data_IF_329071199525
#
_entry.id   IF_329071199525
#
_cell.length_a   1.000
_cell.length_b   1.000
_cell.length_c   1.000
_cell.angle_alpha   90.00
_cell.angle_beta   90.00
_cell.angle_gamma   90.00
#
_symmetry.space_group_name_H-M   'P 1'
#
loop_
_entity.id
_entity.type
_entity.pdbx_description
1 polymer ?
#
# COMPACT_ATOMS: atom_id res chain seq x y z
N UNK A 1 28.90 -12.40 -19.75
CA UNK A 1 28.22 -11.46 -19.03
C UNK A 1 27.07 -11.64 -18.55
N UNK A 2 26.50 -11.68 -17.07
CA UNK A 2 25.36 -11.81 -16.98
C UNK A 2 24.93 -10.06 -16.99
N UNK A 3 23.70 -10.07 -17.12
CA UNK A 3 23.54 -8.03 -17.09
C UNK A 3 23.73 -7.80 -16.25
N UNK A 4 24.41 -6.84 -15.65
CA UNK A 4 23.67 -6.01 -14.45
C UNK A 4 22.72 -5.07 -14.29
N UNK A 5 21.74 -5.63 -15.35
CA UNK A 5 20.22 -5.07 -15.45
C UNK A 5 19.56 -5.09 -14.37
N UNK A 6 18.96 -3.75 -14.27
CA UNK A 6 18.03 -3.51 -12.86
C UNK A 6 16.81 -3.33 -13.63
N UNK A 7 15.48 -4.30 -13.03
CA UNK A 7 14.42 -3.78 -13.32
C UNK A 7 13.85 -3.09 -12.28
N UNK A 8 12.67 -2.51 -11.48
CA UNK A 8 11.52 -2.38 -10.64
C UNK A 8 10.46 -2.06 -11.53
N UNK A 9 9.66 -3.30 -11.02
CA UNK A 9 8.52 -3.21 -11.36
C UNK A 9 7.26 -2.54 -9.66
N UNK A 10 6.70 -1.35 -10.26
CA UNK A 10 6.29 -0.73 -9.45
C UNK A 10 5.02 0.09 -9.65
N UNK A 11 4.01 1.04 -8.63
CA UNK A 11 2.95 1.79 -8.92
C UNK A 11 3.38 3.01 -8.41
N UNK A 12 2.92 3.26 -9.14
CA UNK A 12 3.59 5.24 -8.80
C UNK A 12 2.89 5.96 -7.38
N UNK A 13 1.80 5.41 -6.90
CA UNK A 13 1.13 5.74 -5.68
C UNK A 13 1.38 4.77 -4.56
N UNK A 14 2.26 4.32 -4.86
CA UNK A 14 2.60 3.14 -3.77
C UNK A 14 4.09 3.62 -2.91
N UNK A 15 3.76 3.90 -1.37
CA UNK A 15 4.23 4.32 -0.68
C UNK A 15 5.92 2.65 -0.72
N UNK A 16 5.63 1.44 -0.66
CA UNK A 16 6.46 0.68 -1.05
C UNK A 16 7.16 0.87 -1.76
N UNK A 17 6.94 0.94 -3.20
CA UNK A 17 7.29 0.81 -4.25
C UNK A 17 8.76 1.86 -4.43
N UNK A 18 8.11 3.35 -3.85
CA UNK A 18 8.97 4.73 -3.72
C UNK A 18 9.97 4.58 -2.70
N UNK A 19 10.24 3.78 -1.78
CA UNK A 19 11.49 3.16 -0.47
C UNK A 19 12.44 2.58 -1.47
N UNK A 20 11.91 1.70 -2.46
CA UNK A 20 13.36 1.14 -3.50
C UNK A 20 13.22 2.07 -4.46
N UNK A 21 12.73 3.00 -4.83
CA UNK A 21 13.10 4.24 -5.79
C UNK A 21 14.29 4.86 -4.96
N UNK A 22 13.86 5.78 -3.36
CA UNK A 22 14.94 6.04 -3.05
C UNK A 22 15.82 5.45 -2.90
N UNK A 23 15.98 4.28 -2.38
CA UNK A 23 17.51 3.35 -2.14
C UNK A 23 18.42 3.12 -3.38
N UNK A 24 17.72 3.09 -4.17
CA UNK A 24 18.47 3.06 -5.85
C UNK A 24 19.18 4.07 -6.08
N UNK A 25 17.99 5.76 -5.81
CA UNK A 25 18.75 6.66 -6.26
C UNK A 25 19.95 7.27 -5.22
N UNK A 26 19.86 6.68 -4.33
CA UNK A 26 20.45 7.45 -3.49
C UNK A 26 21.97 6.75 -3.34
N UNK A 27 21.71 5.09 -3.89
CA UNK A 27 23.20 4.60 -4.20
C UNK A 27 23.75 4.62 -5.87
N UNK A 28 22.86 5.60 -6.14
CA UNK A 28 23.22 5.97 -7.70
C UNK A 28 23.02 4.83 -8.55
N UNK A 29 22.31 4.13 -8.74
CA UNK A 29 22.07 2.62 -9.29
C UNK A 29 20.59 3.36 -10.18
N UNK A 30 21.44 3.29 -11.53
CA UNK A 30 20.48 3.18 -12.64
C UNK A 30 19.52 1.84 -13.34
N UNK A 31 18.20 2.42 -13.08
CA UNK A 31 17.23 0.93 -13.14
C UNK A 31 16.35 1.62 -14.16
N UNK A 32 15.50 0.40 -14.99
CA UNK A 32 14.49 0.58 -15.51
C UNK A 32 12.78 0.10 -14.48
N UNK A 33 12.40 1.47 -14.75
CA UNK A 33 10.99 0.91 -14.60
C UNK A 33 9.88 0.76 -15.18
N UNK A 34 9.35 -0.07 -14.20
CA UNK A 34 8.00 -0.75 -14.96
C UNK A 34 6.86 -0.13 -14.54
N UNK A 35 6.37 0.10 -14.99
CA UNK A 35 4.60 0.75 -14.02
C UNK A 35 3.61 -0.38 -14.13
N UNK A 36 3.07 -0.80 -13.28
CA UNK A 36 1.77 -1.97 -12.90
C UNK A 36 0.55 -1.40 -12.41
N UNK A 37 -0.66 -2.22 -13.10
CA UNK A 37 -1.91 -1.80 -12.63
C UNK A 37 -1.84 -2.67 -11.62
N UNK A 38 -2.01 -2.17 -10.48
CA UNK A 38 -2.43 -3.27 -9.00
C UNK A 38 -3.65 -4.22 -9.13
N UNK A 39 -4.84 -3.01 -9.81
CA UNK A 39 -6.04 -3.92 -10.21
C UNK A 39 -6.17 -4.89 -11.19
N UNK A 40 -5.31 -5.03 -12.33
CA UNK A 40 -5.20 -5.52 -13.24
C UNK A 40 -4.04 -5.77 -13.46
N UNK A 41 -3.25 -7.04 -12.54
CA UNK A 41 -1.88 -7.28 -12.44
C UNK A 41 -1.83 -8.07 -13.86
N UNK A 42 -0.21 -7.88 -14.18
CA UNK A 42 0.06 -8.29 -15.17
C UNK A 42 0.95 -9.81 -15.05
N UNK A 43 0.46 -10.41 -16.19
CA UNK A 43 1.39 -11.65 -16.18
C UNK A 43 3.45 -11.90 -15.33
N UNK A 44 3.35 -10.73 -16.17
CA UNK A 44 5.31 -10.55 -15.40
C UNK A 44 4.85 -10.61 -13.96
N UNK A 45 4.09 -9.51 -13.57
CA UNK A 45 4.16 -9.20 -12.04
C UNK A 45 3.87 -10.76 -11.11
N UNK A 46 2.83 -10.88 -11.60
CA UNK A 46 2.65 -12.76 -11.04
C UNK A 46 3.30 -13.89 -11.36
N UNK A 47 4.18 -14.02 -12.16
CA UNK A 47 5.67 -14.65 -12.15
C UNK A 47 6.82 -14.50 -11.52
N UNK A 48 6.81 -13.26 -11.36
CA UNK A 48 7.86 -12.76 -10.36
C UNK A 48 7.65 -12.55 -8.94
N UNK A 49 7.04 -12.32 -8.67
CA UNK A 49 6.14 -12.74 -6.96
C UNK A 49 5.17 -13.19 -7.47
N UNK A 50 4.76 -15.02 -7.41
CA UNK A 50 4.18 -15.84 -7.34
C UNK A 50 3.12 -15.98 -5.87
N UNK A 51 4.21 -15.39 -5.06
CA UNK A 51 3.25 -15.82 -3.36
C UNK A 51 2.82 -14.61 -3.01
N UNK A 52 2.62 -13.14 -3.39
CA UNK A 52 2.60 -12.34 -2.80
C UNK A 52 1.32 -11.22 -4.11
N UNK A 53 2.11 -11.73 -5.14
CA UNK A 53 1.60 -11.26 -6.41
C UNK A 53 1.64 -9.66 -5.93
N UNK A 54 2.70 -8.87 -5.28
CA UNK A 54 2.66 -7.56 -4.97
C UNK A 54 3.73 -6.81 -5.88
N UNK A 55 3.28 -5.47 -5.75
CA UNK A 55 4.78 -4.23 -6.32
C UNK A 55 5.31 -4.13 -4.55
N UNK A 56 6.41 -3.50 -4.42
CA UNK A 56 7.55 -3.10 -5.58
C UNK A 56 8.17 -5.31 -5.85
N UNK A 57 8.56 -5.14 -6.59
CA UNK A 57 9.76 -6.34 -7.19
C UNK A 57 10.92 -5.34 -7.99
N UNK A 58 11.88 -6.06 -7.63
CA UNK A 58 13.27 -5.85 -7.64
C UNK A 58 13.87 -7.04 -8.82
N UNK A 59 14.24 -6.73 -10.16
CA UNK A 59 14.82 -8.09 -10.53
C UNK A 59 16.43 -6.91 -10.97
N UNK A 60 17.03 -8.25 -10.43
CA UNK A 60 18.17 -7.80 -10.76
C UNK A 60 19.37 -8.99 -11.29
N UNK A 61 19.98 -8.70 -12.36
CA UNK A 61 20.50 -9.53 -13.29
C UNK A 61 19.69 -11.22 -13.40
N UNK A 62 18.14 -10.66 -13.81
CA UNK A 62 17.05 -11.70 -14.05
C UNK A 62 16.74 -12.28 -12.72
N UNK A 63 17.33 -11.80 -11.72
CA UNK A 63 16.84 -12.66 -10.31
C UNK A 63 15.54 -11.63 -9.94
N UNK A 64 14.61 -12.07 -9.43
CA UNK A 64 13.69 -11.82 -8.45
C UNK A 64 13.79 -11.26 -7.15
N UNK A 65 13.53 -9.87 -6.82
CA UNK A 65 13.47 -10.02 -5.14
C UNK A 65 11.88 -9.15 -4.60
N UNK A 66 11.07 -9.69 -3.96
CA UNK A 66 10.16 -9.06 -3.67
C UNK A 66 10.46 -8.34 -1.91
N UNK A 67 9.09 -7.78 -1.52
CA UNK A 67 8.74 -7.18 -0.17
C UNK A 67 10.24 -6.27 -0.43
N UNK A 68 9.19 -4.89 -0.06
CA UNK A 68 10.35 -3.45 -0.04
C UNK A 68 11.55 -3.70 0.93
N UNK A 69 11.18 -3.64 1.86
CA UNK A 69 12.08 -4.28 3.13
C UNK A 69 13.37 -4.90 2.85
N UNK A 70 12.89 -6.20 2.09
CA UNK A 70 13.79 -7.33 1.76
C UNK A 70 14.54 -6.55 0.66
N UNK A 71 13.93 -5.64 -0.19
CA UNK A 71 14.41 -4.96 -1.11
C UNK A 71 15.82 -3.94 -0.92
N UNK A 72 15.37 -3.35 0.12
CA UNK A 72 16.25 -2.10 0.72
C UNK A 72 17.49 -2.55 0.93
N UNK A 73 17.12 -3.92 2.06
CA UNK A 73 18.57 -4.35 2.58
C UNK A 73 19.38 -5.17 1.50
N UNK A 74 18.53 -6.08 0.85
CA UNK A 74 19.29 -6.54 -0.70
C UNK A 74 20.16 -4.91 -1.38
N UNK A 75 19.72 -4.28 -1.51
CA UNK A 75 20.21 -2.59 -2.43
C UNK A 75 21.66 -2.11 -1.61
N UNK A 76 20.98 -2.35 -0.08
CA UNK A 76 22.08 -1.64 0.71
C UNK A 76 23.37 -3.09 0.83
N UNK A 77 23.48 -4.25 0.27
CA UNK A 77 24.19 -5.09 0.85
C UNK A 77 25.06 -4.86 -0.88
N UNK A 78 24.34 -4.70 -1.80
CA UNK A 78 25.03 -5.04 -3.09
C UNK A 78 25.70 -3.46 -3.53
N UNK A 79 24.63 -2.40 -3.41
CA UNK A 79 25.79 -1.38 -3.66
C UNK A 79 26.36 -0.57 -2.49
N UNK A 80 27.46 -1.33 -2.06
CA UNK A 80 28.39 -0.92 -0.73
C UNK A 80 28.73 0.42 -0.65
N UNK A 81 28.29 1.73 -1.86
CA UNK A 81 28.53 2.55 -1.45
C UNK A 81 27.39 3.62 -0.53
N UNK A 82 27.48 4.31 0.18
CA UNK A 82 26.56 5.53 1.38
C UNK A 82 25.70 4.73 1.78
N UNK A 83 26.09 3.44 3.20
CA UNK A 83 25.60 2.36 3.55
C UNK A 83 24.39 3.17 3.79
N UNK A 84 23.84 2.32 3.67
CA UNK A 84 21.49 2.82 4.28
C UNK A 84 21.67 2.62 6.04
N UNK A 85 22.21 1.29 6.16
CA UNK A 85 22.16 0.73 7.35
C UNK A 85 23.19 1.29 8.54
N UNK A 86 23.21 1.23 9.74
CA UNK A 86 23.87 1.60 10.56
C UNK A 86 25.05 0.31 10.73
N UNK A 87 26.44 0.45 10.71
CA UNK A 87 27.83 -0.59 11.09
C UNK A 87 27.31 -1.39 12.22
N UNK A 88 27.33 -0.55 13.37
CA UNK A 88 27.27 -1.11 14.96
C UNK A 88 25.47 -2.13 14.80
N UNK A 89 25.72 -3.84 14.90
CA UNK A 89 25.06 -4.96 15.18
C UNK A 89 23.52 -4.14 15.62
N UNK A 90 23.49 -3.74 16.57
CA UNK A 90 22.59 -3.05 18.00
C UNK A 90 22.04 -1.62 17.38
N UNK A 91 22.29 -1.40 16.61
CA UNK A 91 21.79 -0.19 15.83
C UNK A 91 21.09 -0.68 14.57
N UNK A 92 21.93 -1.66 13.81
CA UNK A 92 20.98 -2.34 12.75
C UNK A 92 19.66 -2.74 12.98
N UNK A 93 19.64 -3.85 14.38
CA UNK A 93 18.42 -4.16 15.09
C UNK A 93 17.31 -3.44 15.29
N UNK A 94 17.68 -1.95 15.82
CA UNK A 94 16.78 -0.99 16.38
C UNK A 94 16.04 -0.60 15.16
N UNK A 95 17.14 -0.27 13.93
CA UNK A 95 16.13 0.37 12.68
C UNK A 95 15.15 -0.75 11.94
N UNK A 96 15.17 -1.62 11.97
CA UNK A 96 14.62 -2.98 11.13
C UNK A 96 13.17 -3.04 12.02
N UNK A 97 13.59 -2.93 13.62
CA UNK A 97 12.25 -3.15 14.57
C UNK A 97 11.34 -2.20 14.11
N UNK A 98 12.21 -0.72 14.31
CA UNK A 98 11.51 0.67 13.92
C UNK A 98 10.45 0.28 12.35
N UNK A 99 11.48 0.50 11.29
CA UNK A 99 10.93 0.16 10.14
C UNK A 99 9.51 -0.79 10.22
N UNK A 100 9.90 -2.25 11.00
CA UNK A 100 8.85 -2.78 10.87
C UNK A 100 7.42 -2.36 11.82
N UNK A 101 7.87 -2.42 12.90
CA UNK A 101 6.44 -1.70 14.16
C UNK A 101 5.88 -1.00 13.62
N UNK A 102 6.17 0.21 13.31
CA UNK A 102 5.56 1.52 12.95
C UNK A 102 4.50 1.17 11.24
N UNK A 103 5.39 0.33 10.31
CA UNK A 103 4.43 0.37 9.30
C UNK A 103 3.44 -0.76 9.55
N UNK A 104 3.57 -1.62 10.33
CA UNK A 104 2.54 -2.65 11.07
C UNK A 104 0.90 -2.07 11.35
N UNK A 105 1.26 -0.54 12.04
CA UNK A 105 -0.03 -0.38 12.38
C UNK A 105 -0.59 1.25 12.09
N UNK A 106 0.49 1.81 11.99
CA UNK A 106 0.74 3.21 11.43
C UNK A 106 -0.05 3.22 9.79
N UNK A 107 0.49 2.42 8.90
CA UNK A 107 -0.41 2.05 7.52
C UNK A 107 -1.77 2.16 7.53
N UNK A 108 -2.01 1.03 8.79
CA UNK A 108 -3.32 0.59 8.44
C UNK A 108 -4.13 1.60 9.16
N UNK A 109 -3.77 2.40 10.44
CA UNK A 109 -4.73 3.34 11.06
C UNK A 109 -4.93 4.75 10.22
N UNK A 110 -4.14 5.43 8.88
CA UNK A 110 -3.77 6.08 8.35
C UNK A 110 -4.41 5.66 7.42
N UNK A 111 -4.82 4.52 6.70
CA UNK A 111 -5.60 4.23 5.48
C UNK A 111 -6.77 4.03 5.67
N UNK A 112 -7.47 3.72 7.21
CA UNK A 112 -8.31 3.65 7.19
C UNK A 112 -9.26 5.15 7.59
N UNK A 113 -8.66 6.04 8.75
CA UNK A 113 -8.70 8.04 8.51
C UNK A 113 -8.72 8.06 7.66
N UNK A 114 -8.49 7.76 6.31
CA UNK A 114 -8.56 8.17 4.70
C UNK A 114 -9.93 7.95 4.51
N UNK A 115 -10.32 6.41 4.64
CA UNK A 115 -11.43 5.88 3.80
C UNK A 115 -12.82 5.92 4.67
N UNK A 116 -12.67 6.14 5.91
CA UNK A 116 -13.87 6.45 7.23
C UNK A 116 -13.88 7.77 7.24
N UNK A 117 -15.30 7.66 7.95
CA UNK A 117 -15.73 8.98 8.73
C UNK A 117 -16.43 8.60 10.00
N UNK A 118 -17.02 9.75 11.04
CA UNK A 118 -17.53 9.04 12.40
C UNK A 118 -16.75 8.28 12.93
N UNK A 119 -16.83 7.94 13.98
CA UNK A 119 -16.36 7.09 15.08
C UNK A 119 -14.92 6.17 14.36
N UNK A 120 -15.57 5.86 13.13
CA UNK A 120 -14.15 4.62 12.82
C UNK A 120 -12.93 5.43 12.90
N UNK A 121 -12.68 6.61 11.59
CA UNK A 121 -12.23 7.46 11.65
C UNK A 121 -11.59 7.99 12.92
N UNK A 122 -12.09 8.52 14.10
CA UNK A 122 -11.91 9.11 14.95
C UNK A 122 -10.78 8.15 16.08
N UNK A 123 -11.22 6.75 15.88
CA UNK A 123 -10.41 5.30 16.61
C UNK A 123 -9.15 5.68 15.30
N UNK A 124 -9.05 5.58 14.28
CA UNK A 124 -8.06 5.31 13.37
C UNK A 124 -6.85 6.32 13.41
N UNK A 125 -7.47 7.44 13.72
CA UNK A 125 -6.71 8.71 14.34
C UNK A 125 -6.10 9.00 15.36
N UNK A 126 -6.84 8.45 16.54
CA UNK A 126 -6.13 8.28 17.62
C UNK A 126 -5.06 7.29 17.85
N UNK A 127 -5.11 6.06 17.03
CA UNK A 127 -4.09 5.07 17.08
C UNK A 127 -3.12 5.71 16.30
N UNK A 128 -3.38 6.46 15.38
CA UNK A 128 -2.26 7.03 14.66
C UNK A 128 -1.35 7.90 15.25
N UNK A 129 -1.86 8.83 16.35
CA UNK A 129 -1.29 9.68 16.96
C UNK A 129 -0.57 8.75 17.88
N UNK A 130 -1.22 7.82 18.51
CA UNK A 130 -0.05 6.81 19.57
C UNK A 130 0.70 6.39 19.07
N UNK A 131 1.03 6.30 17.68
CA UNK A 131 2.55 6.29 17.03
C UNK A 131 3.27 7.14 16.66
N UNK A 132 2.54 8.16 16.53
CA UNK A 132 3.27 9.01 16.23
C UNK A 132 4.05 9.93 17.42
N UNK A 133 3.53 9.58 18.80
CA UNK A 133 4.25 9.79 20.11
C UNK A 133 5.45 9.28 20.02
N UNK A 134 5.66 7.94 19.69
CA UNK A 134 6.34 7.03 19.90
C UNK A 134 7.71 7.10 18.87
N UNK A 135 7.54 7.79 17.68
CA UNK A 135 8.06 8.00 16.36
C UNK A 135 8.93 9.43 16.80
N UNK A 136 7.93 10.30 17.09
CA UNK A 136 8.56 11.67 18.10
C UNK A 136 9.84 11.11 18.97
N UNK A 137 9.90 10.87 19.97
CA UNK A 137 11.18 10.55 20.90
C UNK A 137 11.75 10.11 20.25
N UNK A 138 11.66 8.64 19.12
CA UNK A 138 12.74 8.28 18.42
C UNK A 138 13.71 9.33 17.42
N UNK A 139 12.72 10.03 16.46
CA UNK A 139 13.67 11.37 16.15
C UNK A 139 13.86 12.37 16.75
N UNK A 140 13.66 12.76 18.06
CA UNK A 140 14.00 13.95 18.69
C UNK A 140 15.60 14.09 18.50
N UNK A 141 15.70 15.54 18.44
CA UNK A 141 17.11 15.64 18.32
C UNK A 141 18.20 15.04 17.07
N UNK A 142 17.32 14.42 16.31
CA UNK A 142 18.24 14.22 15.28
C UNK A 142 17.49 15.01 14.18
N UNK A 143 18.41 14.56 13.08
CA UNK A 143 18.48 15.60 11.20
C UNK A 143 17.70 14.16 10.80
N UNK A 144 18.08 13.10 10.72
CA UNK A 144 17.59 11.93 10.35
C UNK A 144 17.62 10.76 11.34
N UNK A 145 16.88 9.48 10.77
CA UNK A 145 17.13 8.67 11.98
C UNK A 145 18.30 7.94 11.83
N UNK A 146 19.10 8.11 10.46
CA UNK A 146 20.58 8.18 10.32
C UNK A 146 21.63 9.03 10.57
N UNK A 147 20.98 10.02 11.26
CA UNK A 147 21.79 11.18 11.83
C UNK A 147 21.87 12.22 11.04
N UNK A 148 22.90 12.51 10.06
CA UNK A 148 23.47 14.12 9.62
C UNK A 148 22.89 13.18 7.91
N UNK A 149 22.80 12.02 7.80
CA UNK A 149 22.12 11.56 6.06
C UNK A 149 21.10 10.52 6.72
N UNK A 150 20.24 10.81 5.17
CA UNK A 150 19.45 9.55 5.18
C UNK A 150 19.94 8.06 5.50
N UNK A 151 19.30 7.95 5.99
CA UNK A 151 18.97 6.04 6.47
C UNK A 151 18.38 5.41 6.36
N UNK A 152 18.61 4.23 6.31
CA UNK A 152 17.41 2.95 6.23
C UNK A 152 16.21 3.34 7.05
N UNK A 153 16.27 3.75 8.28
CA UNK A 153 14.87 4.62 8.88
C UNK A 153 13.80 5.15 8.03
N UNK A 154 14.81 6.19 7.90
CA UNK A 154 14.14 7.29 7.12
C UNK A 154 13.60 6.91 5.72
N UNK A 155 14.16 6.27 5.32
CA UNK A 155 13.68 5.19 3.92
C UNK A 155 12.43 5.14 3.80
N UNK A 156 12.48 3.78 4.77
CA UNK A 156 11.39 3.23 5.49
C UNK A 156 10.34 3.97 5.97
N UNK A 157 10.35 4.73 6.45
CA UNK A 157 9.27 5.82 7.47
C UNK A 157 8.79 6.62 6.48
N UNK A 158 9.57 7.02 5.19
CA UNK A 158 9.54 8.21 4.40
C UNK A 158 8.50 8.50 3.57
N UNK A 159 7.38 7.29 3.52
CA UNK A 159 6.41 7.92 3.10
C UNK A 159 5.30 8.84 4.27
N UNK A 160 5.50 8.65 5.60
CA UNK A 160 5.20 9.50 6.56
C UNK A 160 4.74 10.69 5.90
N UNK A 161 6.21 11.35 5.25
CA UNK A 161 6.62 12.70 5.30
C UNK A 161 5.36 13.39 4.00
N UNK A 162 4.97 12.76 3.06
CA UNK A 162 4.36 12.69 2.14
C UNK A 162 2.90 12.05 1.58
N UNK A 163 2.79 10.92 1.74
CA UNK A 163 1.38 10.24 1.79
C UNK A 163 0.25 10.58 3.24
N UNK A 164 0.88 10.58 4.46
CA UNK A 164 0.17 10.83 5.41
C UNK A 164 -0.25 12.25 5.37
N UNK A 165 0.31 13.40 4.97
CA UNK A 165 -0.37 14.65 4.39
C UNK A 165 -1.24 14.61 2.82
N UNK A 166 -0.98 13.62 2.26
CA UNK A 166 -2.15 13.72 1.27
C UNK A 166 -3.25 12.80 1.42
N UNK A 167 -3.18 11.89 2.27
CA UNK A 167 -4.34 11.04 3.17
C UNK A 167 -4.93 12.14 4.10
N UNK A 168 -4.14 12.62 5.00
CA UNK A 168 -5.19 13.88 5.44
C UNK A 168 -6.05 14.95 5.27
N UNK A 169 -5.69 15.18 3.87
CA UNK A 169 -6.42 16.65 3.33
C UNK A 169 -7.30 15.43 2.38
N UNK A 170 -7.74 14.43 1.71
CA UNK A 170 -8.27 13.62 1.15
C UNK A 170 -9.41 12.85 1.94
N UNK A 171 -8.49 12.79 3.78
CA UNK A 171 -9.54 12.53 4.80
C UNK A 171 -10.37 13.43 5.81
N UNK A 172 -10.21 14.57 5.31
CA UNK A 172 -10.60 15.82 6.19
C UNK A 172 -10.27 15.61 7.43
N UNK A 173 -8.99 14.84 8.02
CA UNK A 173 -8.31 14.41 9.40
C UNK A 173 -7.22 14.67 9.52
N UNK A 174 -6.31 14.78 10.56
CA UNK A 174 -5.24 15.00 10.94
C UNK A 174 -4.58 14.23 11.96
N UNK A 175 -3.72 13.79 11.65
CA UNK A 175 -2.81 12.13 12.40
C UNK A 175 -1.75 13.27 13.01
N UNK A 176 -1.02 14.29 12.15
CA UNK A 176 0.42 14.91 12.51
C UNK A 176 0.19 16.09 12.91
N UNK A 177 0.02 16.58 13.46
CA UNK A 177 -0.32 17.62 14.63
C UNK A 177 0.85 18.20 14.63
N UNK A 178 1.61 19.39 13.50
CA UNK A 178 2.54 20.15 13.88
C UNK A 178 2.87 20.66 15.20
N UNK A 179 2.13 21.11 15.76
CA UNK A 179 2.84 21.90 17.71
C UNK A 179 2.89 20.48 18.12
N UNK A 180 2.25 19.24 18.35
CA UNK A 180 2.40 18.59 18.86
C UNK A 180 3.79 17.47 18.82
N UNK A 181 4.14 17.29 17.60
CA UNK A 181 4.75 16.48 16.44
C UNK A 181 6.45 17.28 16.01
N UNK A 182 6.92 18.47 15.97
CA UNK A 182 8.12 19.01 16.27
C UNK A 182 8.76 18.51 15.64
N UNK A 183 9.49 17.55 15.88
CA UNK A 183 10.85 16.86 15.95
C UNK A 183 10.31 15.85 14.22
N UNK A 184 8.89 15.55 14.33
CA UNK A 184 8.52 14.86 13.03
C UNK A 184 8.84 15.87 12.00
N UNK A 185 7.94 16.48 11.99
CA UNK A 185 7.70 18.16 11.33
C UNK A 185 9.35 18.29 10.46
N UNK A 186 10.32 18.68 11.26
CA UNK A 186 11.09 18.84 11.28
C UNK A 186 11.89 17.53 10.38
N UNK A 187 11.62 16.71 10.83
CA UNK A 187 12.28 15.60 9.85
C UNK A 187 11.77 15.38 8.45
N UNK A 188 10.23 15.32 8.21
CA UNK A 188 9.64 15.74 7.07
C UNK A 188 10.28 17.02 6.02
N UNK A 189 10.23 17.86 6.59
CA UNK A 189 10.79 19.18 5.83
C UNK A 189 12.21 18.56 5.35
N UNK A 190 13.18 18.16 6.58
CA UNK A 190 14.43 17.79 5.70
C UNK A 190 14.36 16.80 4.57
N UNK A 191 13.49 15.73 5.23
CA UNK A 191 13.48 14.45 4.14
C UNK A 191 12.79 15.36 2.54
N UNK A 192 12.00 15.78 2.80
CA UNK A 192 11.01 16.21 1.33
C UNK A 192 12.26 17.30 0.60
N UNK A 193 13.04 17.86 1.50
CA UNK A 193 14.35 18.86 1.09
C UNK A 193 15.01 18.41 0.58
N UNK A 194 15.61 17.36 0.88
CA UNK A 194 16.83 16.32 0.03
C UNK A 194 16.54 16.11 -1.44
N UNK A 195 17.43 16.38 -2.08
CA UNK A 195 17.71 16.84 -3.74
C UNK A 195 16.97 15.16 -3.95
N UNK A 196 17.42 14.36 -3.83
CA UNK A 196 17.18 12.82 -4.22
C UNK A 196 15.83 12.49 -4.19
N UNK A 197 14.96 12.80 -2.97
CA UNK A 197 13.63 12.47 -2.47
C UNK A 197 13.04 13.30 -3.15
N UNK A 198 13.41 14.81 -3.24
CA UNK A 198 12.53 16.06 -3.94
C UNK A 198 12.30 15.99 -5.43
N UNK A 199 12.77 15.17 -6.20
CA UNK A 199 13.06 15.03 -7.54
C UNK A 199 12.05 13.44 -7.99
N UNK A 200 11.89 13.12 -7.04
CA UNK A 200 11.50 11.32 -6.72
C UNK A 200 10.01 11.55 -6.46
N UNK A 201 9.10 12.07 -5.74
CA UNK A 201 8.16 12.51 -5.32
C UNK A 201 6.72 12.18 -6.13
N UNK A 202 6.27 11.03 -6.60
CA UNK A 202 4.79 11.60 -7.57
C UNK A 202 4.17 12.46 -7.52
N UNK A 203 3.49 12.97 -8.59
CA UNK A 203 2.97 14.34 -8.53
C UNK A 203 2.09 14.32 -7.87
N UNK A 204 1.61 15.04 -6.46
CA UNK A 204 0.98 15.66 -5.82
C UNK A 204 -0.61 15.80 -6.21
N UNK A 205 -1.27 16.20 -7.29
CA UNK A 205 -2.42 16.20 -8.03
C UNK A 205 -2.88 15.05 -8.36
N UNK A 206 -2.00 14.41 -8.78
CA UNK A 206 -2.29 12.94 -9.02
C UNK A 206 -2.77 11.75 -8.23
N UNK A 207 -1.92 12.20 -6.83
CA UNK A 207 -1.84 11.17 -6.15
C UNK A 207 -3.28 12.12 -5.64
N UNK A 208 -3.93 13.52 -5.25
CA UNK A 208 -4.96 13.58 -4.22
C UNK A 208 -6.36 12.94 -5.29
N UNK A 209 -6.02 13.04 -6.79
CA UNK A 209 -7.17 12.64 -7.71
C UNK A 209 -7.44 10.84 -7.02
N UNK A 210 -6.38 10.37 -7.02
CA UNK A 210 -6.25 8.84 -6.97
C UNK A 210 -7.03 8.21 -5.81
N UNK A 211 -6.48 8.96 -4.35
CA UNK A 211 -6.92 8.96 -2.95
C UNK A 211 -8.29 9.21 -3.22
N UNK A 212 -9.04 10.40 -3.55
CA UNK A 212 -10.22 10.77 -3.76
C UNK A 212 -11.05 9.91 -3.95
N UNK A 213 -10.51 9.40 -5.11
CA UNK A 213 -11.37 8.16 -5.47
C UNK A 213 -11.41 7.26 -5.37
N UNK A 214 -10.35 6.53 -4.54
CA UNK A 214 -10.27 5.57 -3.41
C UNK A 214 -11.52 5.68 -2.69
N UNK A 215 -11.21 6.74 -1.68
CA UNK A 215 -12.33 7.20 -0.43
C UNK A 215 -13.94 6.80 -1.12
N UNK A 216 -13.79 7.69 -2.41
CA UNK A 216 -15.25 7.60 -2.92
C UNK A 216 -15.66 6.61 -3.03
N UNK A 217 -14.93 5.43 -3.54
CA UNK A 217 -15.47 3.76 -3.95
C UNK A 217 -15.54 3.43 -2.49
N UNK A 218 -14.93 3.65 -1.28
CA UNK A 218 -14.93 2.86 -0.32
C UNK A 218 -15.84 3.90 0.77
N UNK A 219 -16.40 4.89 0.71
CA UNK A 219 -17.46 5.47 1.30
C UNK A 219 -18.98 5.26 1.01
N UNK A 220 -19.17 5.04 -0.54
CA UNK A 220 -20.07 4.71 -0.38
C UNK A 220 -21.05 3.61 0.21
N UNK A 221 -21.93 4.23 0.46
CA UNK A 221 -22.86 3.11 1.21
C UNK A 221 -23.74 2.19 0.63
N UNK A 222 -23.78 0.90 0.55
CA UNK A 222 -24.65 0.05 -0.08
C UNK A 222 -24.54 -0.56 -1.45
N UNK A 223 -23.72 0.41 -2.58
CA UNK A 223 -23.10 -0.14 -3.75
C UNK A 223 -21.69 0.04 -3.47
N UNK A 224 -21.00 0.42 -2.58
CA UNK A 224 -19.94 0.76 -2.59
C UNK A 224 -19.04 -0.76 -1.77
N UNK A 225 -19.67 -1.55 -1.26
CA UNK A 225 -19.21 -2.85 -1.06
C UNK A 225 -19.14 -3.84 -2.65
N UNK A 226 -20.10 -3.35 -3.38
CA UNK A 226 -20.25 -4.17 -4.51
C UNK A 226 -19.06 -3.80 -5.36
N UNK A 227 -19.16 -2.39 -4.95
CA UNK A 227 -17.59 -1.74 -5.89
C UNK A 227 -16.73 -1.87 -5.51
N UNK A 228 -16.52 -2.19 -4.19
CA UNK A 228 -15.09 -2.92 -3.62
C UNK A 228 -14.98 -4.26 -3.92
N UNK A 229 -15.95 -4.76 -3.95
CA UNK A 229 -15.64 -6.33 -4.41
C UNK A 229 -15.22 -6.67 -6.09
N UNK A 230 -16.15 -5.84 -6.95
CA UNK A 230 -15.59 -5.59 -8.15
C UNK A 230 -14.39 -5.41 -8.72
N UNK A 231 -13.74 -3.81 -7.87
CA UNK A 231 -12.88 -3.33 -8.06
C UNK A 231 -11.31 -4.32 -6.95
N UNK A 232 -11.65 -4.35 -5.74
CA UNK A 232 -10.61 -5.41 -5.42
C UNK A 232 -10.58 -4.13 -4.12
N UNK A 233 -9.50 -4.54 -2.98
CA UNK A 233 -9.07 -4.19 -1.92
C UNK A 233 -7.99 -4.69 -2.02
N UNK A 234 -6.79 -3.46 -1.06
CA UNK A 234 -5.39 -4.12 -0.35
C UNK A 234 -5.99 -5.12 0.79
N UNK A 235 -4.71 -5.62 0.64
CA UNK A 235 -4.83 -7.11 1.88
C UNK A 235 -4.97 -6.36 3.15
N UNK A 236 -4.12 -5.52 3.60
CA UNK A 236 -4.29 -5.24 4.67
C UNK A 236 -5.38 -4.55 5.04
N UNK A 237 -6.38 -4.31 4.08
CA UNK A 237 -8.21 -3.87 4.87
C UNK A 237 -8.47 -4.90 5.76
N UNK A 238 -8.90 -4.70 6.59
CA UNK A 238 -9.45 -5.50 7.59
C UNK A 238 -10.29 -6.91 7.13
N UNK A 239 -10.83 -6.58 6.01
CA UNK A 239 -11.63 -7.90 4.98
C UNK A 239 -11.23 -8.27 3.53
N UNK A 240 -9.71 -8.07 3.33
CA UNK A 240 -9.40 -8.82 2.16
C UNK A 240 -9.52 -9.71 1.88
N UNK A 241 -9.74 -10.86 3.21
CA UNK A 241 -9.68 -12.04 2.64
C UNK A 241 -11.33 -12.54 2.17
N UNK A 242 -12.21 -11.71 2.82
CA UNK A 242 -13.53 -11.69 2.64
C UNK A 242 -14.14 -11.49 1.39
N UNK A 243 -13.56 -9.97 1.21
CA UNK A 243 -13.85 -9.63 -0.47
C UNK A 243 -12.95 -10.85 -1.58
N UNK A 244 -11.78 -11.26 -1.61
CA UNK A 244 -11.57 -12.05 -1.90
C UNK A 244 -11.70 -13.35 -2.35
N UNK A 245 -12.54 -14.19 -1.34
CA UNK A 245 -13.67 -15.10 -1.29
C UNK A 245 -14.57 -14.62 -2.06
N UNK A 246 -15.76 -13.35 -2.20
CA UNK A 246 -16.58 -13.29 -2.25
C UNK A 246 -16.53 -13.34 -3.91
N UNK A 247 -14.98 -12.45 -4.58
CA UNK A 247 -14.60 -12.05 -5.67
C UNK A 247 -14.48 -13.90 -6.89
N UNK A 248 -13.97 -15.05 -5.91
CA UNK A 248 -13.82 -16.03 -6.15
C UNK A 248 -15.14 -16.61 -6.63
N UNK A 249 -16.43 -16.38 -6.32
CA UNK A 249 -17.39 -16.46 -6.16
C UNK A 249 -18.14 -16.38 -7.38
N UNK A 250 -17.62 -14.87 -7.45
CA UNK A 250 -18.23 -13.76 -8.83
C UNK A 250 -18.11 -14.44 -9.75
N UNK A 251 -16.69 -14.99 -10.10
CA UNK A 251 -16.10 -15.06 -11.46
C UNK A 251 -16.50 -17.15 -11.18
N UNK A 252 -17.25 -17.13 -11.05
CA UNK A 252 -17.72 -18.82 -11.29
C UNK A 252 -19.49 -18.51 -11.68
N UNK A 253 -19.78 -19.49 -12.56
CA UNK A 253 -20.91 -19.36 -12.79
C UNK A 253 -21.87 -20.11 -11.88
N UNK A 254 -23.26 -19.50 -11.70
CA UNK A 254 -24.27 -20.26 -10.58
C UNK A 254 -25.07 -20.65 -11.05
N UNK A 255 -25.21 -21.97 -10.81
CA UNK A 255 -26.49 -22.50 -10.85
C UNK A 255 -27.47 -22.76 -9.60
N UNK A 256 -28.87 -22.04 -9.30
CA UNK A 256 -29.53 -21.86 -8.48
C UNK A 256 -30.73 -22.94 -8.61
N UNK A 257 -30.95 -23.93 -8.05
CA UNK A 257 -31.63 -24.85 -8.10
C UNK A 257 -32.61 -24.79 -6.07
N UNK A 258 -34.13 -24.84 -6.33
CA UNK A 258 -35.32 -24.59 -5.60
C UNK A 258 -35.79 -25.41 -5.78
N UNK A 259 -36.71 -25.88 -4.71
CA UNK A 259 -37.86 -26.50 -5.20
C UNK A 259 -39.11 -25.68 -5.02
N UNK A 260 -39.83 -25.55 -6.44
CA UNK A 260 -41.00 -24.55 -6.20
C UNK A 260 -42.89 -25.38 -6.60
N UNK A 261 -43.10 -24.44 -6.57
CA UNK A 261 -44.64 -24.38 -7.62
C UNK A 261 -44.24 -23.64 -8.98
N UNK A 262 -45.06 -24.30 -9.84
CA UNK A 262 -44.67 -23.76 -11.48
C UNK A 262 -44.46 -22.33 -11.77
N UNK A 263 -45.58 -21.67 -10.82
CA UNK A 263 -45.82 -20.11 -10.73
C UNK A 263 -44.52 -19.36 -10.01
N UNK A 264 -44.65 -19.85 -8.99
CA UNK A 264 -43.55 -19.05 -7.70
C UNK A 264 -41.90 -19.34 -8.35
N UNK A 265 -41.49 -20.42 -9.15
CA UNK A 265 -40.70 -21.14 -9.91
C UNK A 265 -40.48 -19.95 -10.70
N UNK A 266 -41.51 -20.22 -11.98
CA UNK A 266 -41.53 -19.27 -12.85
C UNK A 266 -41.11 -17.70 -12.37
N UNK A 267 -41.78 -16.65 -11.62
CA UNK A 267 -41.33 -15.74 -11.05
C UNK A 267 -39.84 -15.64 -10.69
N UNK A 268 -39.46 -16.37 -9.72
CA UNK A 268 -38.27 -16.33 -9.10
C UNK A 268 -37.50 -16.50 -10.37
N UNK A 269 -37.49 -17.57 -11.38
CA UNK A 269 -35.96 -17.47 -12.78
C UNK A 269 -36.53 -16.40 -13.32
N UNK A 270 -37.90 -15.50 -13.61
CA UNK A 270 -37.72 -14.37 -14.35
C UNK A 270 -37.40 -13.18 -13.62
N UNK A 271 -37.28 -13.14 -12.40
CA UNK A 271 -36.77 -12.04 -11.13
C UNK A 271 -35.71 -12.60 -11.49
N UNK A 272 -34.62 -13.72 -11.42
CA UNK A 272 -33.29 -13.52 -11.75
C UNK A 272 -32.81 -13.32 -13.14
N UNK A 273 -33.61 -13.81 -13.86
CA UNK A 273 -32.76 -13.57 -15.34
C UNK A 273 -32.69 -12.39 -15.36
N UNK A 274 -34.24 -11.26 -14.50
CA UNK A 274 -33.92 -9.60 -15.32
C UNK A 274 -32.85 -9.06 -14.70
N UNK A 275 -31.82 -9.67 -13.65
CA UNK A 275 -30.73 -8.98 -12.78
C UNK A 275 -29.72 -9.71 -13.87
N UNK A 276 -29.99 -10.43 -15.03
CA UNK A 276 -28.22 -10.95 -15.60
C UNK A 276 -27.85 -12.26 -15.18
N UNK A 277 -28.57 -12.61 -14.53
CA UNK A 277 -27.84 -14.15 -14.05
C UNK A 277 -28.74 -15.21 -15.71
N UNK A 278 -27.87 -16.49 -15.26
CA UNK A 278 -28.39 -17.67 -16.57
C UNK A 278 -29.31 -18.48 -15.44
N UNK A 279 -30.55 -18.86 -15.67
CA UNK A 279 -30.92 -19.49 -15.12
C UNK A 279 -31.68 -21.14 -15.70
N UNK A 280 -31.67 -21.79 -15.05
CA UNK A 280 -32.16 -23.26 -15.81
C UNK A 280 -32.94 -23.46 -14.88
N UNK A 281 -33.90 -24.39 -15.71
CA UNK A 281 -35.04 -24.74 -14.44
C UNK A 281 -35.44 -26.11 -15.15
N UNK A 282 -34.94 -27.11 -14.50
CA UNK A 282 -35.21 -28.63 -14.05
C UNK A 282 -36.41 -28.96 -13.52
N UNK A 283 -37.14 -29.63 -13.77
CA UNK A 283 -38.13 -30.41 -13.34
C UNK A 283 -37.60 -31.63 -12.55
N UNK A 284 -38.21 -31.83 -11.31
CA UNK A 284 -38.28 -33.06 -10.41
C UNK A 284 -39.83 -33.61 -10.24
N UNK A 285 -40.25 -34.71 -10.89
CA UNK A 285 -41.55 -35.14 -10.66
C UNK A 285 -41.21 -35.84 -9.84
#
# INVERSE_FOLDING_TARGET
MGSEEVKLLSFFASPFGKRVEWALKLKGVEYEYIEQDIFKKSNLLLELNPVHKKVPVLVHAQKPIAESFVIVEYVDETWKQCPLLPQDPYQRALARFWAYSAEQKLIDAAWIAMCTSGDDQQNAVKVGRELMEKIEEEIKGKKFFGGDNIGYLDIALGWISYWIPVWEEVGSMLIIEPLKFPAITAWMTNFLSHPVIKDNLPPRDKMLVYYSSRRKALSSTSLGWFKLISTGVYITHPRAALVTTIRSFMDKDWCLSFQHTLREGNFVADGLAKKGVHVTASFAF
#
